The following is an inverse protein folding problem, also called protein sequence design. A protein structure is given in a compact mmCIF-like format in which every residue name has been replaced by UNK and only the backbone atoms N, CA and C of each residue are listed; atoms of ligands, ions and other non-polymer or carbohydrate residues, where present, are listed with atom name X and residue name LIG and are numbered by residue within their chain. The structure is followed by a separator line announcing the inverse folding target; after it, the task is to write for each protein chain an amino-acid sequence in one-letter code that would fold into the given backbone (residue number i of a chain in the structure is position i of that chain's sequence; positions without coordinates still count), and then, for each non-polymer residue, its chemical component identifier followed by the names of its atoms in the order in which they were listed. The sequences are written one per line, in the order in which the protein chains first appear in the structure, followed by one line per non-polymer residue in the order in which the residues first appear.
data_IF_387418949737
#
_entry.id   IF_387418949737
#
_cell.length_a   1.000
_cell.length_b   1.000
_cell.length_c   1.000
_cell.angle_alpha   90.00
_cell.angle_beta   90.00
_cell.angle_gamma   90.00
#
_symmetry.space_group_name_H-M   'P 1'
#
loop_
_entity.id
_entity.type
_entity.pdbx_description
1 polymer ?
#
# COMPACT_ATOMS: atom_id res chain seq x y z
N UNK A 1 -35.60 -25.60 -88.80
CA UNK A 1 -34.41 -25.18 -89.46
C UNK A 1 -32.94 -25.26 -88.51
N UNK A 2 -32.17 -26.21 -89.08
CA UNK A 2 -30.59 -25.65 -88.90
C UNK A 2 -30.39 -25.39 -87.49
N UNK A 3 -29.75 -26.44 -86.60
CA UNK A 3 -28.37 -26.42 -86.75
C UNK A 3 -27.66 -26.02 -85.63
N UNK A 4 -26.49 -26.32 -84.79
CA UNK A 4 -25.35 -27.47 -84.95
C UNK A 4 -24.00 -26.64 -84.27
N UNK A 5 -23.95 -27.35 -83.50
CA UNK A 5 -22.18 -27.87 -83.06
C UNK A 5 -22.30 -26.36 -81.85
N UNK A 6 -21.91 -27.24 -80.88
CA UNK A 6 -20.03 -27.56 -80.44
C UNK A 6 -19.47 -25.97 -80.33
N UNK A 7 -18.42 -25.77 -79.30
CA UNK A 7 -17.64 -26.42 -78.12
C UNK A 7 -17.11 -25.77 -77.06
N UNK A 8 -16.33 -25.95 -76.21
CA UNK A 8 -15.77 -25.75 -74.84
C UNK A 8 -16.13 -24.55 -74.12
N UNK A 9 -16.07 -25.46 -72.57
CA UNK A 9 -14.63 -25.76 -71.42
C UNK A 9 -14.76 -24.60 -70.57
N UNK A 10 -14.37 -24.90 -69.16
CA UNK A 10 -14.54 -24.31 -67.92
C UNK A 10 -13.54 -22.80 -67.98
N UNK A 11 -14.37 -22.38 -66.93
CA UNK A 11 -13.69 -21.93 -65.52
C UNK A 11 -14.32 -21.77 -64.42
N UNK A 12 -14.46 -22.61 -63.58
CA UNK A 12 -14.86 -22.24 -61.89
C UNK A 12 -15.40 -21.57 -61.57
N UNK A 13 -16.65 -21.13 -60.75
CA UNK A 13 -17.37 -20.41 -60.06
C UNK A 13 -18.07 -20.79 -59.10
N UNK A 14 -17.89 -20.55 -57.46
CA UNK A 14 -18.35 -21.02 -56.63
C UNK A 14 -19.55 -21.16 -56.57
N UNK A 15 -20.13 -22.30 -55.80
CA UNK A 15 -21.57 -22.20 -54.85
C UNK A 15 -21.73 -23.74 -54.59
N UNK A 16 -22.14 -23.99 -53.44
CA UNK A 16 -22.76 -25.43 -52.60
C UNK A 16 -22.77 -25.15 -51.27
N UNK A 17 -23.00 -23.89 -50.33
CA UNK A 17 -23.43 -24.11 -49.51
C UNK A 17 -24.99 -24.25 -49.19
N UNK A 18 -26.13 -24.61 -50.24
CA UNK A 18 -27.23 -24.77 -49.71
C UNK A 18 -28.07 -25.79 -49.63
N UNK A 19 -27.47 -27.18 -49.31
CA UNK A 19 -28.52 -28.46 -49.45
C UNK A 19 -27.97 -29.09 -48.03
N UNK A 20 -26.57 -28.64 -47.14
CA UNK A 20 -26.44 -29.35 -45.91
C UNK A 20 -27.79 -28.93 -44.72
N UNK A 21 -28.62 -28.02 -45.16
CA UNK A 21 -29.53 -27.59 -44.12
C UNK A 21 -30.93 -28.47 -43.62
N UNK A 22 -31.21 -29.23 -43.84
CA UNK A 22 -32.65 -29.74 -43.86
C UNK A 22 -32.54 -31.44 -43.61
N UNK A 23 -31.30 -31.81 -43.50
CA UNK A 23 -31.50 -33.30 -42.56
C UNK A 23 -31.15 -33.76 -40.86
N UNK A 24 -30.90 -32.08 -40.54
CA UNK A 24 -30.54 -31.98 -39.06
C UNK A 24 -31.36 -32.01 -37.96
N UNK A 25 -32.82 -31.91 -38.58
CA UNK A 25 -34.14 -31.40 -37.72
C UNK A 25 -34.82 -32.78 -37.22
N UNK A 26 -34.59 -33.83 -37.71
CA UNK A 26 -35.32 -34.59 -37.27
C UNK A 26 -34.48 -36.25 -36.06
N UNK A 27 -33.39 -35.91 -35.58
CA UNK A 27 -32.82 -36.72 -34.54
C UNK A 27 -32.70 -36.40 -33.07
N UNK A 28 -33.89 -35.10 -32.64
CA UNK A 28 -33.47 -34.74 -31.05
C UNK A 28 -34.80 -35.43 -30.33
N UNK A 29 -35.32 -36.75 -30.55
CA UNK A 29 -36.25 -36.95 -29.12
C UNK A 29 -35.05 -37.81 -28.29
N UNK A 30 -34.33 -37.11 -27.38
CA UNK A 30 -33.79 -37.74 -26.07
C UNK A 30 -34.84 -37.97 -24.99
N UNK A 31 -35.29 -39.22 -24.17
CA UNK A 31 -35.53 -39.20 -22.92
C UNK A 31 -35.15 -38.17 -21.89
N UNK A 32 -36.46 -37.90 -20.86
CA UNK A 32 -35.95 -37.06 -20.03
C UNK A 32 -35.36 -37.68 -19.35
N UNK A 33 -34.63 -37.82 -18.60
CA UNK A 33 -33.73 -38.24 -17.27
C UNK A 33 -33.90 -37.53 -16.04
N UNK A 34 -34.96 -37.70 -14.90
CA UNK A 34 -34.58 -36.87 -13.78
C UNK A 34 -33.38 -36.61 -13.49
N UNK A 35 -32.91 -35.62 -13.43
CA UNK A 35 -31.77 -35.21 -12.75
C UNK A 35 -31.68 -35.08 -11.12
N UNK A 36 -31.01 -36.13 -10.74
CA UNK A 36 -31.32 -36.45 -9.16
C UNK A 36 -29.93 -35.33 -8.58
N UNK A 37 -30.54 -34.80 -8.08
CA UNK A 37 -29.92 -33.39 -7.37
C UNK A 37 -29.30 -33.91 -6.34
N UNK A 38 -27.81 -34.62 -6.59
CA UNK A 38 -26.93 -34.78 -5.95
C UNK A 38 -26.48 -33.28 -5.58
N UNK A 39 -26.94 -32.67 -4.49
CA UNK A 39 -26.56 -31.80 -3.44
C UNK A 39 -24.91 -31.97 -3.56
N UNK A 40 -24.37 -30.80 -4.38
CA UNK A 40 -22.74 -30.97 -4.26
C UNK A 40 -22.85 -30.04 -2.82
N UNK A 41 -22.70 -30.37 -1.36
CA UNK A 41 -22.30 -29.78 -0.03
C UNK A 41 -21.30 -28.86 -0.11
N UNK A 42 -22.22 -27.36 0.05
CA UNK A 42 -21.36 -26.30 -0.35
C UNK A 42 -20.46 -26.51 0.25
N UNK A 43 -19.12 -26.36 -0.84
CA UNK A 43 -17.81 -26.20 0.11
C UNK A 43 -18.35 -24.57 0.00
N UNK A 44 -18.27 -23.84 1.26
CA UNK A 44 -18.26 -22.43 2.07
C UNK A 44 -17.09 -22.36 0.80
N UNK A 45 -17.61 -21.11 -0.24
CA UNK A 45 -17.25 -20.18 -1.25
C UNK A 45 -16.05 -19.43 -0.27
N UNK A 46 -14.88 -19.51 -0.20
CA UNK A 46 -13.73 -19.12 0.69
C UNK A 46 -13.69 -17.86 -0.15
N UNK A 47 -14.50 -16.40 0.15
CA UNK A 47 -14.23 -15.26 -0.32
C UNK A 47 -13.16 -14.73 0.30
N UNK A 48 -11.90 -15.08 -0.56
CA UNK A 48 -10.71 -14.34 -0.48
C UNK A 48 -11.08 -12.50 -0.55
N UNK A 49 -10.73 -11.88 0.28
CA UNK A 49 -10.61 -10.34 0.20
C UNK A 49 -9.25 -10.08 -0.59
N UNK A 50 -8.91 -9.44 -1.43
CA UNK A 50 -7.72 -8.71 -1.32
C UNK A 50 -8.17 -7.50 -1.22
N UNK A 51 -6.31 -6.74 -1.50
CA UNK A 51 -6.39 -5.23 -1.72
C UNK A 51 -6.43 -4.59 -0.28
N UNK A 52 -6.78 -3.61 -0.37
CA UNK A 52 -7.19 -2.73 0.93
C UNK A 52 -8.07 -2.76 1.72
N UNK A 53 -9.21 -3.38 1.25
CA UNK A 53 -10.56 -4.36 2.15
C UNK A 53 -9.85 -5.29 2.93
N UNK A 54 -8.77 -6.52 2.26
CA UNK A 54 -8.26 -6.91 3.24
C UNK A 54 -7.25 -6.27 4.23
N UNK A 55 -6.79 -5.74 3.79
CA UNK A 55 -5.94 -5.13 4.82
C UNK A 55 -6.65 -4.41 6.21
N UNK A 56 -8.01 -3.90 5.56
CA UNK A 56 -8.63 -3.18 6.86
C UNK A 56 -8.87 -4.14 7.52
N UNK A 57 -9.93 -5.42 6.74
CA UNK A 57 -9.95 -6.54 7.51
C UNK A 57 -9.47 -7.02 8.36
N UNK A 58 -7.75 -7.02 8.32
CA UNK A 58 -6.77 -7.59 8.92
C UNK A 58 -6.60 -6.20 10.44
N UNK A 59 -6.69 -5.18 10.02
CA UNK A 59 -6.16 -4.42 11.05
C UNK A 59 -7.92 -4.60 11.76
N UNK A 60 -8.74 -4.53 11.59
CA UNK A 60 -10.08 -4.91 12.64
C UNK A 60 -9.82 -6.29 12.97
N UNK A 61 -9.54 -7.56 12.51
CA UNK A 61 -9.57 -8.73 13.40
C UNK A 61 -8.79 -8.71 14.33
N UNK A 62 -7.31 -7.81 13.89
CA UNK A 62 -6.71 -7.39 15.20
C UNK A 62 -7.04 -6.65 16.60
N UNK A 63 -7.60 -6.31 16.16
CA UNK A 63 -7.95 -5.35 17.19
C UNK A 63 -9.17 -5.95 17.78
N UNK A 64 -9.94 -6.91 17.21
CA UNK A 64 -10.96 -7.66 17.76
C UNK A 64 -10.24 -9.29 18.94
N UNK A 65 -9.39 -9.68 18.32
CA UNK A 65 -8.56 -10.45 18.91
C UNK A 65 -7.72 -10.03 19.83
N UNK A 66 -7.50 -8.35 19.75
CA UNK A 66 -6.32 -8.04 21.32
C UNK A 66 -7.37 -7.86 22.39
N UNK A 67 -6.90 -8.32 23.72
CA UNK A 67 -7.47 -7.69 24.81
C UNK A 67 -7.00 -6.42 25.33
N UNK A 68 -6.51 -5.64 24.26
CA UNK A 68 -6.05 -4.41 24.28
C UNK A 68 -6.17 -3.16 23.55
N UNK A 69 -6.41 -2.25 23.49
CA UNK A 69 -6.60 -1.08 22.35
C UNK A 69 -5.26 -1.30 21.84
N UNK A 70 -5.66 -1.65 20.57
CA UNK A 70 -4.27 -1.57 19.32
C UNK A 70 -5.12 -1.24 18.23
N UNK A 71 -4.14 -0.29 17.26
CA UNK A 71 -4.84 -0.12 16.34
C UNK A 71 -3.37 -0.75 15.42
N UNK A 72 -4.09 -1.60 14.14
CA UNK A 72 -2.73 -2.10 13.47
C UNK A 72 -2.34 -1.46 11.85
N UNK A 73 -1.45 -1.27 11.54
CA UNK A 73 -1.57 -0.84 9.66
C UNK A 73 -0.91 -2.49 9.40
N UNK A 74 -1.42 -2.76 7.86
CA UNK A 74 -0.68 -3.78 7.48
C UNK A 74 -0.01 -4.00 6.67
N UNK A 75 1.28 -4.65 5.63
CA UNK A 75 1.71 -4.65 4.51
C UNK A 75 0.80 -4.03 3.33
N UNK A 76 -0.27 -4.37 3.38
CA UNK A 76 -1.28 -4.27 2.40
C UNK A 76 -1.39 -3.15 2.36
N UNK A 77 -1.89 -2.31 3.51
CA UNK A 77 -1.84 -0.90 3.76
C UNK A 77 -0.99 -0.01 3.21
N UNK A 78 0.47 -0.20 3.83
CA UNK A 78 1.63 0.16 3.43
C UNK A 78 2.22 0.28 2.04
N UNK A 79 2.14 -0.63 1.35
CA UNK A 79 2.46 -1.19 -0.10
C UNK A 79 1.51 -0.65 -0.92
N UNK A 80 1.04 -0.43 -0.81
CA UNK A 80 -0.85 -0.58 -2.05
C UNK A 80 -0.88 0.76 -2.06
N UNK A 81 -0.81 1.74 -1.30
CA UNK A 81 -1.35 3.10 -0.75
C UNK A 81 -0.18 4.11 -1.27
N UNK A 82 -0.04 5.33 -2.23
CA UNK A 82 1.50 5.92 -2.79
C UNK A 82 1.94 6.59 -1.34
N UNK A 83 2.00 5.67 0.02
CA UNK A 83 2.67 6.55 0.78
C UNK A 83 4.10 6.60 0.92
N UNK A 84 4.92 7.89 1.38
CA UNK A 84 5.99 8.00 1.42
C UNK A 84 6.61 7.28 2.29
N UNK A 85 6.44 7.46 2.94
CA UNK A 85 6.56 6.86 4.82
C UNK A 85 5.70 5.78 5.44
N UNK A 86 6.15 5.02 5.96
CA UNK A 86 5.50 4.44 7.18
C UNK A 86 4.26 5.29 8.00
N UNK A 87 4.92 6.63 8.65
CA UNK A 87 4.30 7.60 9.18
C UNK A 87 3.03 7.85 8.85
N UNK A 88 3.11 8.23 7.29
CA UNK A 88 1.86 8.15 6.66
C UNK A 88 0.94 7.33 6.57
N UNK A 89 1.21 6.13 6.52
CA UNK A 89 0.17 4.93 6.77
C UNK A 89 -0.22 5.07 8.29
N UNK A 90 0.16 5.11 9.42
CA UNK A 90 0.03 5.24 10.90
C UNK A 90 -1.06 6.02 11.05
N UNK A 91 -0.79 7.97 10.70
CA UNK A 91 -1.48 8.75 10.77
C UNK A 91 -3.03 8.45 10.56
N UNK A 92 -2.94 7.58 9.51
CA UNK A 92 -4.92 7.14 9.09
C UNK A 92 -5.38 6.20 9.79
N UNK A 93 -4.99 6.18 11.54
CA UNK A 93 -4.87 5.03 12.02
C UNK A 93 -6.06 6.06 13.56
N UNK A 94 -7.14 6.14 13.68
CA UNK A 94 -7.97 6.70 14.37
C UNK A 94 -7.43 7.05 15.83
N UNK A 95 -7.17 8.30 16.42
CA UNK A 95 -6.07 9.24 17.77
C UNK A 95 -5.13 9.28 17.69
N UNK A 96 -4.31 8.41 15.84
CA UNK A 96 -2.85 8.77 15.58
C UNK A 96 -2.42 10.32 14.98
N UNK A 97 -1.76 11.02 15.28
CA UNK A 97 -1.64 12.05 14.06
C UNK A 97 -0.01 11.93 13.59
N UNK A 98 0.39 12.58 12.55
CA UNK A 98 1.85 12.81 12.13
C UNK A 98 2.16 14.46 12.54
N UNK A 99 3.51 14.40 12.52
CA UNK A 99 3.91 16.02 12.66
C UNK A 99 4.75 15.54 11.79
N UNK A 100 4.64 17.04 10.87
CA UNK A 100 5.03 16.96 9.12
C UNK A 100 6.50 17.91 9.43
N UNK A 101 7.58 17.49 8.90
CA UNK A 101 8.97 18.17 9.01
C UNK A 101 9.54 18.30 7.80
N UNK A 102 9.64 19.68 7.51
CA UNK A 102 9.56 19.82 5.60
C UNK A 102 9.17 18.97 4.82
N UNK A 103 7.39 19.18 4.96
CA UNK A 103 6.59 18.32 3.74
C UNK A 103 6.31 16.82 3.95
N UNK A 104 7.34 16.10 4.65
CA UNK A 104 7.06 14.54 5.07
C UNK A 104 6.57 14.60 6.36
N UNK A 105 5.88 13.51 6.88
CA UNK A 105 4.96 12.97 7.77
C UNK A 105 6.54 11.84 8.64
N UNK A 106 6.91 12.28 9.55
CA UNK A 106 8.11 11.98 9.96
C UNK A 106 7.84 11.79 11.42
N UNK A 107 7.45 12.26 12.61
CA UNK A 107 6.79 11.64 13.88
C UNK A 107 5.40 11.32 13.99
N UNK A 108 5.10 10.38 15.47
CA UNK A 108 4.17 9.97 15.49
C UNK A 108 3.58 10.89 16.66
N UNK A 109 2.76 11.42 16.89
CA UNK A 109 1.73 11.34 17.86
C UNK A 109 0.50 10.44 18.25
N UNK A 110 0.40 10.03 19.28
CA UNK A 110 -0.39 9.47 19.80
C UNK A 110 -1.26 9.91 20.47
N UNK A 111 -2.71 10.05 20.64
CA UNK A 111 -3.62 10.74 21.80
C UNK A 111 -3.89 12.44 21.72
N UNK A 112 -2.93 12.93 20.53
CA UNK A 112 -2.52 14.32 20.95
C UNK A 112 -1.34 14.79 21.90
N UNK A 113 -0.59 13.80 22.35
CA UNK A 113 1.10 13.72 22.95
C UNK A 113 1.91 13.53 22.05
N UNK A 114 3.02 14.48 22.06
CA UNK A 114 4.37 14.26 21.29
C UNK A 114 4.95 13.33 21.14
N UNK A 115 5.81 13.10 20.47
CA UNK A 115 6.23 11.47 20.12
C UNK A 115 7.37 11.24 21.47
N UNK A 116 7.62 12.30 22.16
CA UNK A 116 8.23 11.85 23.34
C UNK A 116 8.10 11.20 24.55
N UNK A 117 6.84 11.05 24.26
CA UNK A 117 6.07 10.48 25.39
C UNK A 117 5.92 8.87 25.03
N UNK A 118 5.57 8.44 23.57
CA UNK A 118 5.73 7.15 23.21
C UNK A 118 6.73 6.21 22.87
N UNK A 119 7.16 5.06 22.81
CA UNK A 119 7.70 4.55 22.70
C UNK A 119 7.91 3.79 21.44
N UNK A 120 9.06 3.37 20.58
CA UNK A 120 8.99 2.91 19.21
C UNK A 120 10.13 1.55 19.67
N UNK A 121 9.27 0.59 19.07
CA UNK A 121 10.03 -1.35 19.03
C UNK A 121 9.83 -1.08 17.26
N UNK A 122 11.27 -1.97 17.31
CA UNK A 122 11.61 -3.12 15.91
C UNK A 122 11.39 -4.42 16.24
N UNK A 123 10.41 -5.32 16.13
CA UNK A 123 10.11 -6.49 16.42
C UNK A 123 10.88 -7.11 17.72
N UNK A 124 9.90 -5.76 18.65
CA UNK A 124 10.12 -6.04 19.64
C UNK A 124 11.26 -5.42 20.34
N UNK A 125 12.56 -4.69 19.57
CA UNK A 125 13.46 -4.17 20.52
C UNK A 125 13.46 -2.38 20.43
N UNK A 126 13.84 -1.90 21.57
CA UNK A 126 13.24 -0.46 21.66
C UNK A 126 14.72 0.20 20.91
N UNK A 127 14.03 1.38 20.01
CA UNK A 127 14.29 2.00 18.84
C UNK A 127 14.86 3.51 19.65
N UNK A 128 16.43 3.67 19.89
CA UNK A 128 16.71 5.21 20.29
C UNK A 128 16.59 6.21 18.49
N UNK A 129 16.26 7.66 19.63
CA UNK A 129 16.19 8.47 18.65
C UNK A 129 17.84 8.94 18.19
N UNK A 130 17.98 9.62 17.08
CA UNK A 130 18.98 10.08 16.69
C UNK A 130 19.15 11.79 17.22
N UNK A 131 17.62 12.13 17.17
CA UNK A 131 17.43 13.52 17.66
C UNK A 131 17.34 14.16 19.04
N UNK A 132 17.68 15.28 19.73
CA UNK A 132 17.26 15.54 21.38
C UNK A 132 16.17 15.58 21.63
N UNK A 133 15.52 14.15 21.33
CA UNK A 133 14.45 13.89 22.01
C UNK A 133 14.02 12.33 21.91
N UNK A 134 12.93 12.10 22.34
CA UNK A 134 12.64 10.09 22.19
C UNK A 134 11.67 9.71 21.17
N UNK A 135 11.71 10.70 20.43
CA UNK A 135 10.94 10.23 19.05
C UNK A 135 11.72 9.53 18.55
N UNK A 136 11.45 8.52 17.22
CA UNK A 136 12.41 8.04 16.17
C UNK A 136 11.55 8.75 14.88
N UNK A 137 12.27 8.90 14.15
CA UNK A 137 11.96 9.39 12.74
C UNK A 137 11.24 8.32 11.63
N UNK A 138 9.70 7.87 11.84
CA UNK A 138 9.14 6.71 10.74
C UNK A 138 9.71 6.96 9.36
N UNK A 139 9.95 8.00 8.87
CA UNK A 139 10.55 8.11 7.69
C UNK A 139 11.48 7.63 7.01
N UNK A 140 12.42 7.56 8.25
CA UNK A 140 13.46 6.47 7.82
C UNK A 140 13.36 5.22 7.68
N UNK A 141 11.87 4.37 7.97
CA UNK A 141 12.09 3.09 7.81
C UNK A 141 11.13 3.09 6.39
N UNK A 142 11.94 1.76 5.60
CA UNK A 142 11.38 1.57 4.12
C UNK A 142 9.65 1.05 4.23
N UNK A 143 9.18 1.45 3.99
CA UNK A 143 7.67 0.67 3.63
C UNK A 143 7.57 -0.84 3.31
N UNK A 144 8.69 -1.19 2.40
CA UNK A 144 9.31 -2.32 1.54
C UNK A 144 9.67 -3.64 2.45
N UNK A 145 10.02 -3.32 4.00
CA UNK A 145 10.53 -4.16 4.52
C UNK A 145 9.42 -4.56 5.59
N UNK A 146 8.84 -3.39 6.46
CA UNK A 146 7.61 -3.58 6.96
C UNK A 146 6.37 -4.68 6.88
N UNK A 147 5.71 -5.53 7.97
CA UNK A 147 5.05 -6.41 7.63
C UNK A 147 3.80 -6.11 7.94
N UNK A 148 3.88 -5.67 9.20
CA UNK A 148 2.99 -4.46 9.69
C UNK A 148 3.20 -3.34 11.00
N UNK A 149 2.61 -2.64 11.09
CA UNK A 149 3.02 -1.41 12.80
C UNK A 149 1.62 -1.72 13.52
N UNK A 150 2.09 -2.31 14.45
CA UNK A 150 1.08 -2.69 15.83
C UNK A 150 1.47 -1.20 16.45
N UNK A 151 0.05 -0.42 17.09
CA UNK A 151 0.51 0.87 18.14
C UNK A 151 -0.48 0.40 19.13
N UNK A 152 -0.16 0.12 20.43
CA UNK A 152 -0.64 -0.36 21.64
C UNK A 152 -0.96 1.06 22.19
N UNK A 153 -1.97 0.96 22.76
CA UNK A 153 -2.79 2.49 23.32
C UNK A 153 -2.29 2.68 25.02
N UNK A 154 -2.56 0.81 24.77
CA UNK A 154 -2.24 0.65 26.24
C UNK A 154 -1.84 0.15 27.12
N UNK A 155 -1.00 -0.06 28.22
CA UNK A 155 0.08 -0.72 28.70
C UNK A 155 0.27 -2.40 28.52
N UNK A 156 1.02 -3.02 28.35
CA UNK A 156 1.27 -4.44 28.04
C UNK A 156 2.24 -5.13 27.94
N UNK A 157 1.96 -6.45 28.77
CA UNK A 157 2.92 -7.00 29.74
C UNK A 157 3.83 -7.47 28.99
N UNK A 158 3.67 -8.00 27.37
CA UNK A 158 4.18 -8.64 26.66
C UNK A 158 5.05 -7.78 25.86
N UNK A 159 5.18 -6.10 26.23
CA UNK A 159 6.11 -5.35 25.30
C UNK A 159 7.51 -5.27 26.22
N UNK A 160 8.31 -5.08 25.36
CA UNK A 160 9.89 -4.93 26.37
C UNK A 160 10.14 -3.58 26.73
N UNK A 161 9.38 -3.08 25.97
CA UNK A 161 9.41 -1.09 26.12
C UNK A 161 8.45 -1.08 25.97
N UNK A 162 7.59 0.29 26.83
CA UNK A 162 6.27 1.08 27.02
C UNK A 162 6.54 2.79 27.20
N UNK A 163 6.13 3.20 26.39
CA UNK A 163 5.97 4.87 26.27
C UNK A 163 4.47 4.87 27.43
N UNK A 164 4.24 5.97 27.88
CA UNK A 164 3.27 6.64 28.74
C UNK A 164 2.61 6.81 27.86
N UNK A 165 2.32 7.20 26.75
CA UNK A 165 1.32 7.42 26.30
C UNK A 165 0.34 6.04 25.10
N UNK A 166 1.61 5.88 24.52
CA UNK A 166 1.22 4.16 24.09
C UNK A 166 2.65 3.90 23.32
N UNK A 167 3.01 2.82 22.64
CA UNK A 167 4.18 2.14 22.32
C UNK A 167 3.79 2.31 20.61
N UNK A 168 4.65 2.25 19.68
CA UNK A 168 4.68 1.56 18.49
C UNK A 168 5.36 0.71 18.19
N UNK A 169 5.56 -0.73 17.51
CA UNK A 169 5.93 -1.79 17.59
C UNK A 169 5.98 -2.43 15.37
N UNK A 170 7.07 -1.50 15.28
CA UNK A 170 7.14 -2.00 13.92
C UNK A 170 7.80 -3.56 13.57
N UNK A 171 6.80 -4.04 12.54
CA UNK A 171 7.23 -5.99 12.63
C UNK A 171 7.78 -5.61 11.33
N UNK A 172 8.84 -6.41 10.90
CA UNK A 172 9.42 -6.57 9.72
C UNK A 172 8.88 -7.76 9.19
N UNK A 173 9.48 -8.15 7.54
CA UNK A 173 8.83 -9.11 7.29
C UNK A 173 9.46 -10.36 7.33
N UNK A 174 8.54 -11.49 8.03
CA UNK A 174 9.48 -12.76 8.24
C UNK A 174 8.78 -13.94 7.32
N UNK A 175 10.11 -14.40 6.71
CA UNK A 175 9.34 -15.09 5.08
C UNK A 175 8.93 -16.67 5.82
N UNK A 176 9.16 -16.91 6.82
CA UNK A 176 8.56 -18.18 7.25
C UNK A 176 7.40 -18.13 7.62
N UNK A 177 6.82 -16.88 8.58
CA UNK A 177 5.57 -16.66 8.24
C UNK A 177 4.29 -16.45 7.84
N UNK A 178 4.82 -15.52 6.45
CA UNK A 178 4.48 -14.75 5.43
C UNK A 178 3.24 -15.82 4.82
N UNK A 179 3.21 -17.11 4.91
CA UNK A 179 2.64 -17.93 3.70
C UNK A 179 3.03 -18.28 2.08
N UNK A 180 3.37 -17.05 1.77
CA UNK A 180 2.99 -17.12 0.27
C UNK A 180 4.18 -16.62 -0.11
N UNK A 181 4.98 -16.88 -1.17
CA UNK A 181 6.21 -16.08 -2.01
C UNK A 181 6.01 -14.94 -2.64
N UNK A 182 6.63 -13.97 -2.24
CA UNK A 182 5.73 -12.78 -2.87
C UNK A 182 7.40 -12.15 -3.65
N UNK A 183 7.20 -11.53 -5.02
CA UNK A 183 8.06 -10.70 -5.57
C UNK A 183 6.61 -9.31 -5.91
N UNK A 184 7.40 -8.35 -5.45
CA UNK A 184 6.94 -6.90 -6.07
C UNK A 184 8.16 -5.81 -6.56
N UNK A 185 7.61 -5.31 -7.50
CA UNK A 185 8.08 -4.14 -7.90
C UNK A 185 7.35 -2.72 -8.19
N UNK A 186 8.21 -1.73 -8.16
CA UNK A 186 7.46 -0.67 -8.16
C UNK A 186 8.30 0.70 -8.30
N UNK A 187 7.23 1.45 -8.97
CA UNK A 187 8.10 2.69 -9.67
C UNK A 187 7.18 4.04 -9.60
N UNK A 188 7.41 5.19 -9.14
CA UNK A 188 6.52 6.40 -8.96
C UNK A 188 7.81 7.47 -9.39
N UNK A 189 6.50 8.47 -10.15
CA UNK A 189 7.54 9.90 -10.73
C UNK A 189 6.80 10.47 -9.46
N UNK A 190 7.65 12.02 -9.43
CA UNK A 190 6.68 12.64 -8.81
C UNK A 190 7.37 14.13 -9.45
N UNK A 191 6.52 15.02 -9.43
CA UNK A 191 6.51 16.48 -10.36
C UNK A 191 6.01 17.39 -9.47
N UNK A 192 7.40 18.57 -8.85
CA UNK A 192 6.46 19.59 -8.08
C UNK A 192 6.31 20.87 -8.83
N UNK A 193 5.08 21.41 -8.38
CA UNK A 193 4.53 22.85 -9.30
C UNK A 193 5.24 24.09 -8.98
N UNK A 194 5.67 23.76 -7.58
CA UNK A 194 6.79 25.08 -6.81
C UNK A 194 7.15 25.94 -7.76
N UNK A 195 7.96 25.32 -9.15
CA UNK A 195 9.11 25.93 -9.93
C UNK A 195 10.55 25.62 -9.31
N UNK A 196 11.12 26.43 -9.37
CA UNK A 196 12.87 25.87 -9.46
C UNK A 196 12.91 27.40 -7.98
N UNK A 197 12.16 27.30 -7.15
CA UNK A 197 12.67 28.31 -6.15
C UNK A 197 14.31 28.28 -5.43
N UNK A 198 15.24 27.00 -6.00
CA UNK A 198 16.66 27.23 -5.94
C UNK A 198 17.43 26.73 -7.06
N UNK A 199 18.52 27.37 -7.37
CA UNK A 199 19.58 26.89 -8.42
C UNK A 199 20.13 25.66 -8.20
N UNK A 200 19.52 25.02 -9.08
CA UNK A 200 19.63 23.64 -8.81
C UNK A 200 19.14 22.19 -8.69
N UNK A 201 17.34 23.21 -7.82
CA UNK A 201 16.79 22.46 -7.85
C UNK A 201 15.77 21.23 -9.40
N UNK A 202 15.40 20.39 -9.11
CA UNK A 202 14.94 19.64 -10.12
C UNK A 202 13.51 19.54 -10.27
N UNK A 203 12.26 19.77 -11.08
CA UNK A 203 11.08 19.53 -10.98
C UNK A 203 10.35 18.34 -10.82
N UNK A 204 11.51 17.18 -11.07
CA UNK A 204 11.09 15.63 -11.15
C UNK A 204 11.87 15.08 -10.42
N UNK A 205 11.46 13.76 -9.62
CA UNK A 205 11.81 13.20 -9.01
C UNK A 205 11.10 11.52 -8.94
N UNK A 206 12.26 10.66 -8.53
CA UNK A 206 10.94 9.24 -8.56
C UNK A 206 11.60 8.32 -7.61
N UNK A 207 10.96 7.25 -7.48
CA UNK A 207 11.27 6.19 -6.27
C UNK A 207 11.05 4.97 -7.32
N UNK A 208 12.30 3.97 -7.10
CA UNK A 208 12.19 2.69 -7.38
C UNK A 208 12.07 1.73 -6.21
N UNK A 209 11.54 0.77 -6.69
CA UNK A 209 11.11 -0.11 -5.10
C UNK A 209 11.00 -1.63 -5.77
N UNK A 210 11.52 -2.72 -5.02
CA UNK A 210 11.84 -3.95 -5.07
C UNK A 210 11.89 -5.11 -4.09
N UNK A 211 11.13 -5.68 -4.12
CA UNK A 211 11.01 -6.72 -3.05
C UNK A 211 10.43 -8.13 -3.13
N UNK A 212 11.25 -9.10 -2.80
CA UNK A 212 11.30 -10.51 -2.60
C UNK A 212 11.21 -11.05 -1.17
N UNK A 213 10.47 -12.02 -1.32
CA UNK A 213 9.96 -12.98 -0.03
C UNK A 213 10.18 -14.27 -0.37
N UNK A 214 10.80 -15.55 -0.04
CA UNK A 214 10.78 -16.74 -0.23
C UNK A 214 11.13 -17.75 0.37
N UNK A 215 10.37 -18.73 0.66
CA UNK A 215 10.58 -20.08 1.75
C UNK A 215 11.34 -20.89 0.30
N UNK A 216 12.14 -21.45 1.15
CA UNK A 216 13.38 -22.89 0.97
C UNK A 216 13.11 -23.74 1.80
N UNK A 217 13.97 -24.94 1.56
CA UNK A 217 14.00 -26.32 2.00
C UNK A 217 12.82 -26.67 2.73
N UNK A 218 12.02 -26.65 2.45
CA UNK A 218 10.52 -27.26 2.73
C UNK A 218 10.09 -26.50 4.30
N UNK A 219 10.04 -24.99 3.84
CA UNK A 219 9.85 -23.84 4.55
C UNK A 219 10.59 -23.80 6.08
N UNK A 220 11.99 -24.55 5.74
CA UNK A 220 13.04 -23.94 7.03
C UNK A 220 13.83 -22.89 7.03
N UNK A 221 13.73 -22.35 5.50
CA UNK A 221 15.12 -21.32 5.29
C UNK A 221 14.16 -20.50 4.45
N UNK A 222 13.73 -19.09 5.07
CA UNK A 222 13.40 -17.79 4.72
C UNK A 222 14.30 -16.79 4.68
N UNK A 223 13.99 -16.60 2.90
CA UNK A 223 14.89 -15.20 2.49
C UNK A 223 13.78 -13.78 2.38
N UNK A 224 14.15 -13.09 2.47
CA UNK A 224 13.46 -11.50 2.47
C UNK A 224 14.39 -10.59 2.26
N UNK A 225 14.52 -9.81 0.84
CA UNK A 225 15.06 -9.08 0.18
C UNK A 225 14.40 -7.66 -0.25
N UNK A 226 14.98 -6.66 -0.09
CA UNK A 226 14.07 -5.28 -0.32
C UNK A 226 15.08 -4.70 -0.90
N UNK A 227 15.03 -3.32 -1.86
CA UNK A 227 15.70 -2.28 -2.12
C UNK A 227 14.73 -1.41 -2.95
N UNK A 228 15.07 0.12 -2.14
CA UNK A 228 14.45 1.20 -2.90
C UNK A 228 15.42 2.33 -2.93
N UNK A 229 14.85 2.91 -4.45
CA UNK A 229 16.31 3.95 -4.57
C UNK A 229 15.01 5.27 -4.85
N UNK A 230 15.26 6.52 -3.97
CA UNK A 230 14.06 7.43 -4.34
C UNK A 230 15.67 8.46 -4.35
N UNK A 231 14.86 9.58 -5.68
CA UNK A 231 15.75 10.74 -5.64
C UNK A 231 14.36 11.90 -6.18
N UNK A 232 13.66 12.77 -4.41
CA UNK A 232 12.71 13.31 -4.99
C UNK A 232 13.15 15.21 -4.75
N UNK A 233 13.26 15.89 -5.37
CA UNK A 233 12.93 17.23 -5.38
C UNK A 233 11.72 17.60 -4.40
N UNK A 234 12.59 18.54 -3.33
CA UNK A 234 11.94 18.77 -2.16
C UNK A 234 11.81 20.51 -1.80
N UNK A 235 10.93 21.35 -1.86
CA UNK A 235 11.42 22.56 -1.50
C UNK A 235 10.59 23.03 -0.55
N UNK A 236 10.95 24.21 -0.05
CA UNK A 236 10.33 25.19 1.33
C UNK A 236 10.42 26.74 0.85
N UNK A 237 9.19 26.93 0.68
CA UNK A 237 9.37 28.24 0.68
C UNK A 237 8.89 28.77 1.82
N UNK A 238 9.43 29.67 2.77
CA UNK A 238 9.14 29.69 4.17
C UNK A 238 9.32 31.35 4.28
N UNK A 239 7.94 32.20 4.94
CA UNK A 239 7.89 33.10 5.58
C UNK A 239 7.89 33.58 7.11
N UNK A 240 9.12 34.05 7.78
CA UNK A 240 9.00 34.25 9.03
C UNK A 240 8.70 35.50 9.18
N UNK A 241 7.68 35.93 10.09
CA UNK A 241 7.41 37.27 10.64
C UNK A 241 7.67 36.90 12.07
N UNK A 242 8.53 38.19 12.64
CA UNK A 242 8.31 38.41 14.02
C UNK A 242 7.90 39.87 14.19
N UNK A 243 7.41 40.05 15.36
CA UNK A 243 7.13 41.56 16.06
C UNK A 243 6.36 41.77 17.44
N UNK A 244 6.10 42.44 17.97
CA UNK A 244 5.60 42.88 19.40
C UNK A 244 4.33 43.90 19.31
N UNK A 245 3.69 43.56 20.31
CA UNK A 245 2.31 44.16 20.79
C UNK A 245 2.72 45.38 20.93
N UNK A 246 1.80 46.11 19.66
CA UNK A 246 1.92 47.75 19.90
C UNK A 246 0.93 48.36 21.34
N UNK A 247 1.04 49.13 21.42
CA UNK A 247 0.06 49.85 22.49
C UNK A 247 -1.71 50.24 21.57
N UNK A 248 -2.29 49.47 22.36
CA UNK A 248 -3.87 49.51 21.33
C UNK A 248 -4.32 48.57 20.43
N UNK A 249 -3.42 47.25 20.53
CA UNK A 249 -3.64 46.10 20.15
C UNK A 249 -3.06 45.99 18.51
N UNK A 250 -2.52 46.79 17.83
CA UNK A 250 -2.23 46.68 16.73
C UNK A 250 -0.62 45.92 16.71
N UNK A 251 -0.18 44.89 16.23
CA UNK A 251 0.72 44.13 16.51
C UNK A 251 2.17 44.93 15.19
N UNK A 252 3.16 45.68 15.92
CA UNK A 252 4.03 45.91 15.05
C UNK A 252 5.34 44.89 14.44
N UNK A 253 5.07 44.86 13.42
CA UNK A 253 5.60 43.72 12.32
C UNK A 253 7.62 44.49 12.77
N UNK A 254 7.81 43.76 13.59
CA UNK A 254 9.18 43.96 13.92
C UNK A 254 10.40 43.70 12.87
N UNK A 255 10.39 42.34 11.67
CA UNK A 255 10.82 42.15 10.85
C UNK A 255 10.68 40.63 9.88
N UNK A 256 10.54 40.80 8.90
CA UNK A 256 10.76 39.64 8.12
C UNK A 256 11.84 38.95 7.43
N UNK A 257 12.09 37.63 7.64
CA UNK A 257 12.60 36.42 6.76
C UNK A 257 12.52 35.25 5.97
N UNK A 258 12.34 35.29 5.10
CA UNK A 258 12.20 34.92 3.97
C UNK A 258 13.03 34.22 3.15
N UNK A 259 13.01 32.65 3.38
CA UNK A 259 14.59 32.05 2.78
C UNK A 259 13.37 30.69 1.58
N UNK A 260 14.15 30.41 1.42
CA UNK A 260 13.94 28.68 0.46
C UNK A 260 14.92 27.81 0.20
N UNK A 261 14.36 26.57 0.99
CA UNK A 261 15.78 25.53 0.99
C UNK A 261 14.97 24.72 -0.20
#
# INVERSE_FOLDING_TARGET
MLGGRAAARLSTGASGSAIAAAMLIAGLAMPAYAQETTDPAAESEEVVVTGFRAALESAVSTKRDSEQIVESVSAEDIGKLPDASIAESIARLPGLTSQRISGRSSFISIRGFGPDFSATLLNGRPQTSTNDNRGIEFDQYPSEVVSAVNVYKTPNASLTSQGLVGTVDIRTIRPLEYGKEVFAVGARGIYTDMGKLNSGSKDWGYRLNATYVGKFMDDRLGIALAAAYVDEPYQIEEFEAWGYAGVGGNNLIGGVKPFVT
#
